data_IF_040991830227
#
_entry.id   IF_040991830227
#
_cell.length_a   1.000
_cell.length_b   1.000
_cell.length_c   1.000
_cell.angle_alpha   90.00
_cell.angle_beta   90.00
_cell.angle_gamma   90.00
#
_symmetry.space_group_name_H-M   'P 1'
#
loop_
_entity.id
_entity.type
_entity.pdbx_description
1 polymer ?
#
# COMPACT_ATOMS: atom_id res chain seq x y z
N UNK A 1 13.94 -11.64 6.94
CA UNK A 1 12.63 -10.97 6.14
C UNK A 1 13.59 -9.85 5.23
N UNK A 2 13.24 -10.06 3.56
CA UNK A 2 13.74 -8.82 2.79
C UNK A 2 13.63 -7.70 3.03
N UNK A 3 14.28 -7.01 3.05
CA UNK A 3 14.24 -5.18 2.98
C UNK A 3 14.26 -5.33 1.83
N UNK A 4 13.15 -4.86 1.43
CA UNK A 4 12.56 -4.37 -0.10
C UNK A 4 12.27 -2.95 -0.09
N UNK A 5 12.92 -1.86 -1.18
CA UNK A 5 12.39 -0.55 -0.68
C UNK A 5 11.44 0.02 -1.85
N UNK A 6 10.42 0.41 -1.02
CA UNK A 6 8.90 0.52 -1.39
C UNK A 6 9.27 1.62 -2.63
N UNK A 7 10.67 2.84 -2.07
CA UNK A 7 10.57 3.79 -3.61
C UNK A 7 11.39 3.50 -4.42
N UNK A 8 11.57 2.05 -5.06
CA UNK A 8 12.34 1.42 -5.93
C UNK A 8 11.10 0.87 -6.49
N UNK A 9 10.21 0.72 -6.23
CA UNK A 9 8.85 0.84 -7.35
C UNK A 9 8.20 1.81 -8.48
N UNK A 10 8.15 1.68 -9.71
CA UNK A 10 7.90 2.67 -10.52
C UNK A 10 6.43 3.21 -10.16
N UNK A 11 5.35 2.60 -9.56
CA UNK A 11 4.61 3.29 -8.93
C UNK A 11 4.59 3.80 -7.47
N UNK A 12 5.64 4.51 -6.99
CA UNK A 12 5.87 5.62 -5.60
C UNK A 12 6.05 6.76 -7.02
N UNK A 13 5.96 7.33 -6.36
CA UNK A 13 5.02 8.85 -6.61
C UNK A 13 5.78 9.80 -5.36
N UNK A 14 6.41 9.63 -4.54
CA UNK A 14 6.66 9.99 -3.37
C UNK A 14 5.16 10.90 -2.31
N UNK A 15 4.93 9.47 -2.73
CA UNK A 15 3.42 8.76 -1.40
C UNK A 15 3.93 9.31 -0.18
N UNK A 16 3.17 10.05 0.39
CA UNK A 16 3.53 11.07 2.37
C UNK A 16 3.38 9.88 2.87
N UNK A 17 2.87 8.25 2.89
CA UNK A 17 2.76 7.59 3.80
C UNK A 17 2.66 6.05 3.02
N UNK A 18 3.26 5.20 2.60
CA UNK A 18 3.20 3.88 3.09
C UNK A 18 3.30 3.10 3.80
N UNK A 19 1.88 2.81 4.19
CA UNK A 19 2.18 1.43 5.30
C UNK A 19 1.28 0.10 5.29
N UNK A 20 1.81 -1.03 5.95
CA UNK A 20 1.32 -2.42 6.10
C UNK A 20 0.96 -2.66 7.39
N UNK A 21 -0.12 -3.49 7.18
CA UNK A 21 -0.91 -4.00 8.27
C UNK A 21 -1.20 -5.26 8.33
N UNK A 22 -0.61 -5.97 9.30
CA UNK A 22 -0.60 -7.77 9.07
C UNK A 22 -1.40 -7.79 10.86
N UNK A 23 -2.29 -8.76 10.76
CA UNK A 23 -2.88 -9.34 11.99
C UNK A 23 -3.05 -10.79 11.65
N UNK A 24 -2.28 -11.43 12.16
CA UNK A 24 -1.85 -12.83 12.21
C UNK A 24 -3.49 -13.67 13.02
N UNK A 25 -4.05 -13.27 13.84
CA UNK A 25 -5.57 -13.91 13.81
C UNK A 25 -6.26 -14.09 13.42
N UNK A 26 -6.87 -13.09 12.36
CA UNK A 26 -7.71 -13.18 11.23
C UNK A 26 -6.92 -13.27 9.67
N UNK A 27 -5.61 -13.87 9.49
CA UNK A 27 -5.07 -13.64 8.40
C UNK A 27 -5.24 -12.35 7.55
N UNK A 28 -5.08 -11.34 8.01
CA UNK A 28 -5.32 -10.14 7.49
C UNK A 28 -3.97 -9.37 7.13
N UNK A 29 -3.28 -9.51 6.10
CA UNK A 29 -2.34 -8.26 5.28
C UNK A 29 -2.96 -7.02 4.31
N UNK A 30 -2.78 -6.20 4.69
CA UNK A 30 -3.16 -5.16 4.01
C UNK A 30 -2.01 -3.41 3.63
N UNK A 31 -2.42 -2.96 2.82
CA UNK A 31 -1.37 -1.86 2.10
C UNK A 31 -2.73 -0.60 2.52
N UNK A 32 -1.80 0.59 3.44
CA UNK A 32 -2.51 2.03 3.32
C UNK A 32 -1.23 2.31 2.44
N UNK A 33 -1.76 2.97 1.27
CA UNK A 33 -0.72 4.27 0.59
C UNK A 33 -1.69 5.17 0.13
N UNK A 34 -0.95 6.53 0.91
CA UNK A 34 -1.50 7.70 0.95
C UNK A 34 -0.01 8.75 0.15
N UNK A 35 -0.78 8.90 -0.93
CA UNK A 35 0.19 9.98 -2.01
C UNK A 35 0.17 11.10 -1.42
N UNK A 36 -0.76 12.21 -0.89
CA UNK A 36 -1.13 13.53 -0.90
C UNK A 36 -2.17 13.85 -0.02
N UNK A 37 -1.69 14.55 0.75
CA UNK A 37 -2.63 15.39 1.76
C UNK A 37 -2.98 16.75 1.91
N UNK A 38 -2.05 17.88 0.78
CA UNK A 38 -2.39 19.19 0.61
C UNK A 38 -3.43 19.60 1.04
N UNK A 39 -4.71 19.21 0.75
CA UNK A 39 -5.98 19.29 0.21
C UNK A 39 -7.09 19.32 1.68
N UNK A 40 -6.35 18.84 2.02
CA UNK A 40 -7.07 17.83 3.62
C UNK A 40 -6.61 16.69 3.79
N UNK A 41 -7.94 15.67 4.96
CA UNK A 41 -7.50 14.08 4.87
C UNK A 41 -7.79 13.41 3.37
N UNK A 42 -7.12 12.38 3.42
CA UNK A 42 -6.79 11.21 1.78
C UNK A 42 -8.24 11.17 2.28
N UNK A 43 -8.87 10.62 0.80
CA UNK A 43 -10.07 9.99 1.16
C UNK A 43 -9.70 9.01 -0.16
N UNK A 44 -9.42 7.58 0.01
CA UNK A 44 -9.90 6.52 -1.01
C UNK A 44 -10.74 5.24 -0.50
N UNK A 45 -10.71 4.50 -1.27
CA UNK A 45 -11.84 3.47 -1.25
C UNK A 45 -11.04 1.92 -0.57
N UNK A 46 -11.56 1.15 -0.25
CA UNK A 46 -10.84 -0.41 0.25
C UNK A 46 -11.00 -1.27 -0.97
N UNK A 47 -9.84 -1.80 -1.50
CA UNK A 47 -10.29 -2.72 -2.69
C UNK A 47 -9.76 -4.04 -1.93
N UNK A 48 -10.58 -5.90 -1.86
CA UNK A 48 -10.40 -6.39 -1.20
C UNK A 48 -9.66 -7.49 -2.44
N UNK A 49 -9.05 -8.16 -2.24
CA UNK A 49 -8.78 -8.25 -4.33
C UNK A 49 -8.01 -9.53 -3.78
N UNK A 50 -7.97 -10.72 -4.68
CA UNK A 50 -6.47 -12.06 -4.46
C UNK A 50 -5.13 -11.54 -5.59
N UNK A 51 -4.16 -11.23 -4.54
CA UNK A 51 -3.06 -10.60 -5.57
C UNK A 51 -2.37 -12.04 -5.36
N UNK A 52 -1.34 -12.25 -6.94
CA UNK A 52 -0.31 -13.66 -6.47
C UNK A 52 0.73 -13.43 -5.55
N UNK A 53 0.88 -12.15 -4.79
CA UNK A 53 1.74 -11.87 -4.03
C UNK A 53 1.89 -10.18 -3.50
N UNK A 54 2.70 -10.21 -2.51
CA UNK A 54 2.55 -9.04 -1.36
C UNK A 54 3.00 -8.10 -2.36
N UNK A 55 3.61 -7.85 -3.33
CA UNK A 55 4.44 -6.67 -4.08
C UNK A 55 3.13 -6.61 -5.14
N UNK A 56 2.43 -7.07 -5.56
CA UNK A 56 1.54 -7.17 -6.69
C UNK A 56 0.30 -6.08 -5.94
N UNK A 57 0.38 -6.48 -4.69
CA UNK A 57 -0.74 -5.84 -3.96
C UNK A 57 -0.22 -4.66 -3.01
N UNK A 58 0.45 -4.06 -3.15
CA UNK A 58 1.63 -3.25 -2.65
C UNK A 58 2.04 -2.56 -4.47
N UNK A 59 2.22 -3.04 -5.22
CA UNK A 59 1.93 -1.66 -6.24
C UNK A 59 0.58 -1.27 -7.20
N UNK A 60 -0.40 -2.16 -6.59
CA UNK A 60 -1.65 -1.94 -6.92
C UNK A 60 -1.97 -0.62 -6.13
N UNK A 61 -2.01 -0.81 -4.79
CA UNK A 61 -1.95 -0.11 -3.71
C UNK A 61 -1.25 1.41 -4.32
N UNK A 62 -0.14 1.46 -4.83
CA UNK A 62 0.24 2.80 -4.69
C UNK A 62 0.01 3.48 -5.91
N UNK A 63 -0.44 2.98 -6.99
CA UNK A 63 -1.14 3.17 -8.36
C UNK A 63 -2.40 3.71 -8.05
N UNK A 64 -3.29 3.66 -7.32
CA UNK A 64 -4.84 3.84 -7.20
C UNK A 64 -4.71 5.59 -6.45
#
# INVERSE_FOLDING_TARGET
MREFSVSSLPEFDNHELVAFFEDKKTGLKSFVAVHNTNLGPATGGTRYWNYRSEREALRDALRL
#
